data_IF_736743538315
#
_entry.id   IF_736743538315
#
_cell.length_a   1.000
_cell.length_b   1.000
_cell.length_c   1.000
_cell.angle_alpha   90.00
_cell.angle_beta   90.00
_cell.angle_gamma   90.00
#
_symmetry.space_group_name_H-M   'P 1'
#
loop_
_entity.id
_entity.type
_entity.pdbx_description
1 polymer ?
#
# COMPACT_ATOMS: atom_id res chain seq x y z
N UNK A 1 -20.31 46.08 -8.11
CA UNK A 1 -20.70 44.68 -8.91
C UNK A 1 -18.89 43.81 -8.36
N UNK A 2 -18.67 43.78 -6.79
CA UNK A 2 -17.53 43.47 -6.74
C UNK A 2 -17.40 41.99 -5.66
N UNK A 3 -18.71 41.39 -5.85
CA UNK A 3 -18.83 40.10 -4.86
C UNK A 3 -18.98 39.15 -5.49
N UNK A 4 -18.80 38.93 -6.88
CA UNK A 4 -18.95 38.25 -7.87
C UNK A 4 -17.76 37.48 -8.16
N UNK A 5 -16.33 38.72 -7.96
CA UNK A 5 -15.12 37.75 -8.47
C UNK A 5 -14.41 37.09 -7.04
N UNK A 6 -15.01 37.24 -5.86
CA UNK A 6 -14.71 36.41 -5.04
C UNK A 6 -14.99 35.23 -4.91
N UNK A 7 -16.03 34.86 -4.99
CA UNK A 7 -16.83 33.22 -5.05
C UNK A 7 -16.27 32.90 -6.46
N UNK A 8 -15.63 33.52 -7.43
CA UNK A 8 -15.19 32.36 -8.62
C UNK A 8 -13.65 31.94 -8.34
N UNK A 9 -12.91 32.67 -7.42
CA UNK A 9 -12.04 32.21 -7.09
C UNK A 9 -11.84 31.20 -5.70
N UNK A 10 -12.49 31.47 -4.84
CA UNK A 10 -13.21 30.31 -3.82
C UNK A 10 -13.02 28.81 -4.94
N UNK A 11 -14.34 28.97 -5.66
CA UNK A 11 -14.59 28.02 -6.75
C UNK A 11 -13.17 27.01 -7.20
N UNK A 12 -12.69 27.90 -8.07
CA UNK A 12 -11.27 27.36 -8.51
C UNK A 12 -10.31 27.13 -7.80
N UNK A 13 -10.18 28.01 -6.10
CA UNK A 13 -9.56 27.16 -5.31
C UNK A 13 -9.86 25.30 -4.52
N UNK A 14 -11.07 25.85 -4.68
CA UNK A 14 -11.91 24.52 -3.99
C UNK A 14 -11.49 23.12 -5.28
N UNK A 15 -11.86 23.25 -6.37
CA UNK A 15 -11.46 22.83 -7.52
C UNK A 15 -10.20 22.24 -7.86
N UNK A 16 -9.28 22.74 -7.25
CA UNK A 16 -7.49 22.68 -7.01
C UNK A 16 -7.37 21.81 -6.03
N UNK A 17 -7.89 21.92 -5.00
CA UNK A 17 -7.57 21.58 -3.51
C UNK A 17 -8.71 19.75 -3.91
N UNK A 18 -9.68 19.49 -4.29
CA UNK A 18 -9.82 18.15 -4.71
C UNK A 18 -9.37 17.59 -5.58
N UNK A 19 -8.66 17.90 -6.83
CA UNK A 19 -7.94 17.28 -7.88
C UNK A 19 -6.85 16.98 -6.92
N UNK A 20 -6.36 17.79 -6.29
CA UNK A 20 -4.72 17.21 -5.61
C UNK A 20 -5.00 16.55 -4.76
N UNK A 21 -5.98 16.26 -3.95
CA UNK A 21 -6.54 15.12 -3.01
C UNK A 21 -6.80 13.57 -3.72
N UNK A 22 -8.13 13.88 -4.71
CA UNK A 22 -7.88 12.56 -5.94
C UNK A 22 -6.82 12.68 -6.47
N UNK A 23 -5.84 13.03 -6.72
CA UNK A 23 -4.59 12.48 -7.45
C UNK A 23 -3.65 11.75 -6.15
N UNK A 24 -3.48 12.14 -5.12
CA UNK A 24 -3.11 11.95 -3.72
C UNK A 24 -3.57 10.45 -3.65
N UNK A 25 -4.74 10.36 -3.66
CA UNK A 25 -5.41 8.99 -3.15
C UNK A 25 -5.16 8.02 -4.19
N UNK A 26 -5.21 8.41 -5.61
CA UNK A 26 -5.09 7.34 -6.54
C UNK A 26 -3.51 6.92 -6.19
N UNK A 27 -2.36 8.05 -6.32
CA UNK A 27 -0.96 7.30 -5.97
C UNK A 27 -1.02 6.52 -4.98
N UNK A 28 -1.34 6.94 -3.76
CA UNK A 28 -1.77 6.19 -2.71
C UNK A 28 -2.49 4.41 -2.72
N UNK A 29 -3.30 4.30 -3.79
CA UNK A 29 -3.54 2.70 -3.76
C UNK A 29 -2.73 2.55 -5.14
N UNK A 30 -2.06 3.07 -6.22
CA UNK A 30 -1.21 2.52 -7.27
C UNK A 30 -0.36 2.05 -6.10
N UNK A 31 0.23 2.42 -5.00
CA UNK A 31 1.62 2.34 -4.46
C UNK A 31 0.95 0.88 -3.26
N UNK A 32 -0.25 0.86 -2.98
CA UNK A 32 -0.36 -0.07 -2.04
C UNK A 32 -0.99 -1.43 -3.42
N UNK A 33 -1.36 -1.03 -4.42
CA UNK A 33 -1.55 -2.75 -5.67
C UNK A 33 -0.20 -3.16 -6.04
N UNK A 34 0.85 -1.71 -6.78
CA UNK A 34 2.22 -2.58 -7.03
C UNK A 34 3.05 -2.20 -6.09
N UNK A 35 2.85 -1.61 -4.28
CA UNK A 35 4.01 -1.86 -3.86
C UNK A 35 3.51 -3.01 -2.96
N UNK A 36 3.90 -4.18 -3.23
CA UNK A 36 4.61 -5.76 -2.51
C UNK A 36 5.13 -5.43 -0.89
N UNK A 37 4.03 -4.55 -0.29
CA UNK A 37 4.70 -3.94 0.73
C UNK A 37 3.26 -3.99 2.48
N UNK A 38 2.13 -5.06 1.92
CA UNK A 38 1.55 -4.76 3.30
C UNK A 38 1.51 -6.21 3.96
N UNK A 39 1.35 -7.23 3.00
CA UNK A 39 1.48 -8.82 3.57
C UNK A 39 2.09 -9.74 2.89
N UNK A 40 3.11 -9.50 2.33
CA UNK A 40 4.54 -10.78 1.60
C UNK A 40 4.96 -10.83 2.54
N UNK A 41 4.91 -11.54 3.67
CA UNK A 41 5.36 -12.05 4.69
C UNK A 41 6.14 -13.33 3.53
N UNK A 42 7.38 -13.20 2.86
CA UNK A 42 7.90 -14.61 1.92
C UNK A 42 8.51 -15.28 2.95
N UNK A 43 7.98 -16.86 2.71
CA UNK A 43 9.07 -17.80 3.47
C UNK A 43 10.50 -18.38 2.79
N UNK A 44 11.36 -18.19 3.83
CA UNK A 44 12.62 -18.67 3.42
C UNK A 44 12.80 -19.94 3.11
N UNK A 45 13.07 -20.68 2.34
CA UNK A 45 13.29 -22.34 2.27
C UNK A 45 15.00 -22.52 3.10
N UNK A 46 15.13 -24.14 3.16
CA UNK A 46 16.56 -24.41 3.65
C UNK A 46 17.86 -23.98 2.99
N UNK A 47 17.41 -23.30 1.39
CA UNK A 47 18.53 -23.12 -0.05
C UNK A 47 18.31 -21.65 0.56
N UNK A 48 17.80 -20.67 0.87
CA UNK A 48 17.80 -18.99 1.09
C UNK A 48 16.70 -18.34 0.21
N UNK A 49 16.34 -19.39 -0.57
CA UNK A 49 15.36 -18.89 -2.08
C UNK A 49 13.70 -18.37 -1.38
N UNK A 50 13.27 -17.08 -1.98
CA UNK A 50 12.03 -16.89 -1.47
C UNK A 50 10.56 -17.74 -1.75
N UNK A 51 9.81 -18.35 -1.12
CA UNK A 51 9.18 -19.38 -1.46
C UNK A 51 7.51 -18.43 -0.82
N UNK A 52 6.50 -18.56 -1.88
CA UNK A 52 5.36 -18.05 -1.52
C UNK A 52 4.64 -18.76 -0.84
N UNK A 53 4.63 -19.62 -0.39
CA UNK A 53 4.01 -21.06 0.24
C UNK A 53 4.67 -21.28 1.65
N UNK A 54 3.39 -21.05 3.03
CA UNK A 54 3.82 -20.92 3.73
C UNK A 54 4.10 -22.34 4.73
N UNK A 55 4.98 -22.57 5.75
CA UNK A 55 5.67 -23.67 5.62
C UNK A 55 4.51 -24.38 6.38
N UNK A 56 4.15 -25.48 6.06
CA UNK A 56 3.28 -26.96 6.75
C UNK A 56 3.31 -26.79 8.15
N UNK A 57 2.52 -27.01 9.47
CA UNK A 57 3.22 -26.83 10.59
C UNK A 57 3.23 -28.66 10.71
N UNK A 58 4.38 -28.49 10.57
CA UNK A 58 4.39 -30.34 10.54
C UNK A 58 6.48 -30.71 10.23
N UNK A 59 7.07 -29.36 10.92
CA UNK A 59 8.40 -30.03 11.95
C UNK A 59 8.79 -29.09 13.13
N UNK A 60 7.97 -29.84 14.06
CA UNK A 60 8.00 -30.10 15.74
C UNK A 60 7.85 -31.39 16.06
N UNK A 61 9.11 -32.20 15.51
CA UNK A 61 9.96 -33.08 16.61
C UNK A 61 11.01 -33.79 15.48
N UNK A 62 11.96 -33.78 15.85
CA UNK A 62 13.30 -34.93 15.27
C UNK A 62 14.92 -34.33 15.78
N UNK A 63 15.11 -33.68 16.38
CA UNK A 63 16.33 -32.91 16.88
C UNK A 63 16.50 -32.77 18.39
N UNK A 64 15.64 -33.51 18.88
CA UNK A 64 16.55 -33.47 20.45
C UNK A 64 15.79 -34.72 20.63
N UNK A 65 17.18 -35.78 21.22
CA UNK A 65 17.02 -37.12 21.70
C UNK A 65 18.65 -37.70 20.26
N UNK A 66 19.75 -37.21 20.66
CA UNK A 66 20.64 -38.51 21.11
C UNK A 66 21.89 -37.50 21.58
#
# INVERSE_FOLDING_TARGET
MAKSQATFMKKQLEKNRQKKKEDKAQRKQERKENGTGADDIAYVDEFGNLTSTPPTQKQKSADEDQ
#
